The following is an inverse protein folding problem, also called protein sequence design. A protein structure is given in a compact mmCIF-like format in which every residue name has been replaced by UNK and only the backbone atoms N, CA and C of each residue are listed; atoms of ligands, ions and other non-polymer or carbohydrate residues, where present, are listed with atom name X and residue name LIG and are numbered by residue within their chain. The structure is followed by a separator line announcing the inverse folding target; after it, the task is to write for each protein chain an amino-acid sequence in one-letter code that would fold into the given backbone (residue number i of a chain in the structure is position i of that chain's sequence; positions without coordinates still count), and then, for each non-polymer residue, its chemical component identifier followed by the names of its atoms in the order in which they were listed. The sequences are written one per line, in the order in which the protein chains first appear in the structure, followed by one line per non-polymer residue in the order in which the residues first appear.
data_IF_156286878786
#
_entry.id   IF_156286878786
#
_cell.length_a   1.000
_cell.length_b   1.000
_cell.length_c   1.000
_cell.angle_alpha   90.00
_cell.angle_beta   90.00
_cell.angle_gamma   90.00
#
_symmetry.space_group_name_H-M   'P 1'
#
loop_
_entity.id
_entity.type
_entity.pdbx_description
1 polymer ?
#
# COMPACT_ATOMS: atom_id res chain seq x y z
N UNK A 1 8.28 2.88 -21.57
CA UNK A 1 9.37 2.46 -20.43
C UNK A 1 9.13 2.24 -19.63
N UNK A 2 9.04 1.42 -18.55
CA UNK A 2 8.07 1.28 -17.32
C UNK A 2 8.65 2.26 -16.07
N UNK A 3 7.78 2.20 -15.09
CA UNK A 3 7.64 2.60 -13.83
C UNK A 3 8.96 2.11 -13.17
N UNK A 4 9.53 2.50 -11.88
CA UNK A 4 10.09 2.15 -10.95
C UNK A 4 9.06 2.17 -9.50
N UNK A 5 9.28 1.66 -8.34
CA UNK A 5 8.79 2.25 -6.94
C UNK A 5 8.82 1.18 -5.79
N UNK A 6 8.86 2.17 -4.94
CA UNK A 6 8.32 1.05 -3.35
C UNK A 6 7.22 0.50 -3.46
N UNK A 7 7.09 -0.64 -2.76
CA UNK A 7 5.70 -1.11 -2.26
C UNK A 7 5.80 -2.06 -1.35
N UNK A 8 6.01 -1.19 -0.26
CA UNK A 8 6.41 -0.11 0.44
C UNK A 8 7.60 -0.11 1.38
N UNK A 9 7.95 1.26 1.71
CA UNK A 9 9.37 1.57 2.57
C UNK A 9 8.32 2.43 3.92
N UNK A 10 8.80 0.96 4.95
CA UNK A 10 8.15 2.19 6.14
C UNK A 10 8.47 3.26 6.51
N UNK A 11 7.84 4.19 7.14
CA UNK A 11 8.12 5.19 7.63
C UNK A 11 8.84 5.17 9.88
N UNK A 12 9.16 4.17 9.70
CA UNK A 12 9.47 3.93 11.58
C UNK A 12 11.08 3.76 11.07
N UNK A 13 11.55 2.87 9.99
CA UNK A 13 12.63 2.20 9.78
C UNK A 13 13.73 3.44 9.25
N UNK A 14 13.25 4.78 8.94
CA UNK A 14 13.84 5.41 7.94
C UNK A 14 13.66 6.79 8.06
N UNK A 15 14.45 7.96 8.40
CA UNK A 15 14.09 9.19 8.93
C UNK A 15 13.45 9.89 7.64
N UNK A 16 12.71 11.26 7.86
CA UNK A 16 11.95 11.73 6.49
C UNK A 16 13.13 12.46 5.34
N UNK A 17 14.48 12.79 5.79
CA UNK A 17 15.17 13.28 5.32
C UNK A 17 16.48 11.72 4.31
N UNK A 18 16.45 10.90 5.20
CA UNK A 18 17.10 9.58 4.33
C UNK A 18 16.15 9.18 3.16
N UNK A 19 14.84 8.99 3.46
CA UNK A 19 13.38 8.65 2.65
C UNK A 19 13.81 9.84 1.51
N UNK A 20 13.73 11.20 1.61
CA UNK A 20 14.11 12.16 0.67
C UNK A 20 15.09 11.95 -0.21
N UNK A 21 16.28 11.93 0.23
CA UNK A 21 17.37 11.48 -0.31
C UNK A 21 17.15 9.96 -1.26
N UNK A 22 16.80 9.19 -0.54
CA UNK A 22 16.60 7.76 -0.98
C UNK A 22 16.08 7.81 -3.04
N UNK A 23 14.28 8.77 -2.41
CA UNK A 23 14.07 8.91 -3.54
C UNK A 23 14.31 9.79 -4.72
N UNK A 24 14.89 10.79 -4.22
CA UNK A 24 15.56 11.82 -5.41
C UNK A 24 16.72 11.10 -5.68
N UNK A 25 17.79 10.14 -5.55
CA UNK A 25 18.67 9.36 -5.60
C UNK A 25 18.06 8.57 -6.91
N UNK A 26 17.29 7.44 -6.34
CA UNK A 26 16.59 6.82 -7.65
C UNK A 26 16.01 7.25 -8.77
N UNK A 27 15.18 8.61 -8.45
CA UNK A 27 14.48 9.41 -9.48
C UNK A 27 15.47 9.39 -10.35
N UNK A 28 16.91 10.48 -9.79
CA UNK A 28 17.63 10.65 -11.17
C UNK A 28 18.16 9.49 -11.76
N UNK A 29 18.56 8.50 -10.90
CA UNK A 29 19.31 7.11 -11.73
C UNK A 29 18.09 6.51 -13.13
N UNK A 30 16.61 6.71 -12.56
CA UNK A 30 15.63 5.97 -13.14
C UNK A 30 15.26 6.84 -14.31
N UNK A 31 15.94 8.68 -14.29
CA UNK A 31 15.74 9.59 -15.42
C UNK A 31 14.05 10.07 -15.10
N UNK A 32 13.69 10.15 -13.70
CA UNK A 32 12.19 10.70 -13.68
C UNK A 32 11.26 9.35 -13.21
N UNK A 33 11.63 8.64 -13.36
CA UNK A 33 10.13 7.07 -13.46
C UNK A 33 10.48 6.85 -11.93
N UNK A 34 10.80 7.14 -10.85
CA UNK A 34 10.96 6.70 -9.38
C UNK A 34 9.07 7.18 -8.89
N UNK A 35 8.51 6.44 -8.06
CA UNK A 35 7.50 6.91 -7.34
C UNK A 35 7.53 6.10 -5.65
N UNK A 36 7.43 6.96 -4.97
CA UNK A 36 8.16 6.51 -3.39
C UNK A 36 6.81 5.85 -2.59
N UNK A 37 6.53 5.10 -3.03
CA UNK A 37 5.65 3.89 -1.99
C UNK A 37 5.45 3.63 -0.36
N UNK A 38 5.28 4.78 0.32
CA UNK A 38 5.38 4.09 1.92
C UNK A 38 4.03 3.69 2.45
N UNK A 39 4.45 4.02 3.89
CA UNK A 39 3.24 2.58 4.73
C UNK A 39 3.90 2.94 6.40
N UNK A 40 3.16 2.60 7.26
CA UNK A 40 3.10 2.88 8.26
C UNK A 40 3.89 1.14 9.37
N UNK A 41 2.97 0.05 8.69
CA UNK A 41 3.52 -0.95 8.97
C UNK A 41 3.15 -1.44 10.18
N UNK A 42 2.92 -2.56 10.76
CA UNK A 42 2.28 -2.83 12.29
C UNK A 42 2.89 -3.03 13.05
N UNK A 43 2.88 -2.82 14.46
CA UNK A 43 3.37 -3.05 15.78
C UNK A 43 4.23 -4.27 15.86
N UNK A 44 4.43 -5.37 15.45
CA UNK A 44 4.68 -6.53 15.71
C UNK A 44 6.15 -6.41 14.82
N UNK A 45 6.00 -6.08 13.62
CA UNK A 45 7.27 -5.46 12.51
C UNK A 45 8.14 -4.36 13.08
N UNK A 46 7.35 -3.26 13.70
CA UNK A 46 8.04 -2.28 14.16
C UNK A 46 8.73 -2.14 15.49
N UNK A 47 7.96 -2.79 16.51
CA UNK A 47 8.58 -3.00 17.71
C UNK A 47 9.33 -4.31 17.96
N UNK A 48 9.14 -5.45 17.31
CA UNK A 48 9.36 -6.19 17.47
C UNK A 48 10.59 -6.31 16.44
N UNK A 49 10.81 -6.12 14.96
CA UNK A 49 11.96 -6.03 14.53
C UNK A 49 13.29 -5.12 14.74
N UNK A 50 12.20 -3.67 14.72
CA UNK A 50 12.75 -2.39 14.38
C UNK A 50 13.24 -1.81 15.74
N UNK A 51 12.29 -2.98 17.07
CA UNK A 51 12.98 -2.04 18.08
C UNK A 51 12.18 -0.55 18.00
N UNK A 52 11.65 -0.09 17.28
CA UNK A 52 10.57 1.07 18.19
C UNK A 52 9.35 1.13 18.19
N UNK A 53 9.33 2.29 19.34
CA UNK A 53 7.17 2.49 19.69
C UNK A 53 6.65 2.79 18.51
N UNK A 54 5.69 2.14 18.05
CA UNK A 54 5.19 1.59 17.22
C UNK A 54 3.71 3.17 18.03
N UNK A 55 4.31 4.43 18.05
CA UNK A 55 3.20 6.09 17.90
C UNK A 55 3.32 6.54 16.52
N UNK A 56 1.63 7.13 17.05
CA UNK A 56 1.12 8.17 15.95
C UNK A 56 1.56 7.84 14.69
N UNK A 57 1.29 6.95 14.06
CA UNK A 57 1.29 6.20 12.99
C UNK A 57 0.81 7.14 11.97
N UNK A 58 -0.64 7.91 11.88
CA UNK A 58 -1.33 8.60 11.10
C UNK A 58 -0.42 9.31 10.80
N UNK A 59 -0.06 10.23 11.94
CA UNK A 59 1.07 11.84 12.12
C UNK A 59 2.08 11.69 11.50
N UNK A 60 2.73 10.54 11.81
CA UNK A 60 4.19 10.31 11.65
C UNK A 60 4.53 9.85 9.96
N UNK A 61 3.04 9.53 9.39
CA UNK A 61 3.09 9.13 7.76
C UNK A 61 3.19 10.37 7.25
N UNK A 62 2.30 11.66 7.59
CA UNK A 62 1.88 12.68 7.28
C UNK A 62 3.06 13.65 7.48
N UNK A 63 3.72 13.57 8.60
CA UNK A 63 4.95 14.20 8.20
C UNK A 63 6.46 14.22 7.97
N UNK A 64 6.42 12.59 7.61
CA UNK A 64 7.07 12.46 6.31
C UNK A 64 7.08 13.27 5.33
N UNK A 65 5.67 12.64 4.85
CA UNK A 65 5.25 13.19 2.89
C UNK A 65 5.72 14.59 2.94
N UNK A 66 5.31 15.54 3.68
CA UNK A 66 4.87 16.90 4.22
C UNK A 66 6.80 17.20 4.20
N UNK A 67 7.93 16.34 4.88
CA UNK A 67 9.22 17.06 4.75
C UNK A 67 9.85 16.32 3.28
N UNK A 68 9.67 15.80 2.89
CA UNK A 68 9.92 14.84 1.46
C UNK A 68 9.68 16.00 0.82
N UNK A 69 8.77 16.14 0.58
CA UNK A 69 8.47 17.60 -0.62
C UNK A 69 9.10 18.69 -0.37
N UNK A 70 9.12 18.94 1.15
CA UNK A 70 10.06 20.42 1.39
C UNK A 70 11.09 19.91 0.78
N UNK A 71 12.31 18.97 1.09
CA UNK A 71 13.31 18.59 0.75
C UNK A 71 13.56 18.95 -0.60
N UNK A 72 12.52 18.35 -1.28
CA UNK A 72 12.76 18.22 -3.23
C UNK A 72 12.36 19.53 -3.70
N UNK A 73 12.29 20.69 -2.93
CA UNK A 73 12.35 22.50 -3.68
C UNK A 73 14.25 22.50 -2.97
N UNK A 74 14.84 21.74 -2.35
CA UNK A 74 16.36 22.14 -2.49
C UNK A 74 16.41 23.37 -1.61
N UNK A 75 15.42 23.59 -0.68
CA UNK A 75 15.80 25.32 0.28
C UNK A 75 16.03 24.63 1.15
N UNK A 76 16.60 25.28 2.58
CA UNK A 76 17.41 24.98 3.80
C UNK A 76 15.92 24.15 4.64
N UNK A 77 16.14 23.04 4.82
CA UNK A 77 14.89 22.23 5.56
C UNK A 77 14.77 22.81 6.95
N UNK A 78 13.53 23.03 7.19
CA UNK A 78 12.86 23.54 8.85
C UNK A 78 11.67 23.20 8.83
N UNK A 79 11.31 22.51 9.90
CA UNK A 79 10.00 22.07 10.18
C UNK A 79 9.72 21.49 11.78
N UNK A 80 8.55 21.84 12.59
CA UNK A 80 8.24 22.01 13.38
C UNK A 80 6.94 21.06 13.65
N UNK A 81 6.62 19.82 13.55
CA UNK A 81 6.22 18.85 14.15
C UNK A 81 5.79 18.25 15.46
N UNK A 82 5.01 17.12 15.35
CA UNK A 82 4.52 16.43 16.93
C UNK A 82 5.77 15.00 16.84
N UNK A 83 5.87 14.88 15.41
CA UNK A 83 6.70 14.07 15.36
C UNK A 83 8.38 14.12 15.44
N UNK A 84 8.88 14.84 14.29
CA UNK A 84 9.69 15.48 13.97
C UNK A 84 10.30 17.02 14.43
N UNK A 85 11.14 17.11 14.57
CA UNK A 85 11.64 18.49 14.79
C UNK A 85 13.19 18.58 13.93
N UNK A 86 13.25 19.54 12.88
CA UNK A 86 14.33 20.04 11.88
C UNK A 86 14.35 21.65 11.68
N UNK A 87 15.80 21.34 12.18
CA UNK A 87 16.84 20.93 13.10
C UNK A 87 16.11 20.31 14.14
N UNK A 88 17.01 19.44 14.85
CA UNK A 88 16.79 18.83 16.66
C UNK A 88 16.95 19.97 17.42
N UNK A 89 15.98 20.78 18.45
CA UNK A 89 15.87 21.34 19.74
C UNK A 89 17.54 21.08 20.08
N UNK A 90 17.69 22.18 21.04
CA UNK A 90 19.11 22.39 21.31
C UNK A 90 19.38 21.14 22.60
N UNK A 91 18.16 21.40 23.40
CA UNK A 91 18.06 20.67 24.51
C UNK A 91 17.86 19.16 24.44
N UNK A 92 17.73 18.47 23.09
CA UNK A 92 17.45 17.07 22.91
C UNK A 92 18.87 16.77 22.28
N UNK A 93 19.88 17.53 21.94
CA UNK A 93 20.85 16.95 20.71
C UNK A 93 22.64 18.06 21.57
N UNK A 94 23.22 18.35 20.36
CA UNK A 94 24.41 19.36 20.76
C UNK A 94 24.44 20.26 20.34
N UNK A 95 23.44 20.93 20.23
CA UNK A 95 23.36 22.47 19.72
C UNK A 95 23.77 22.67 18.40
N UNK A 96 24.51 21.97 17.89
CA UNK A 96 25.45 22.36 16.16
C UNK A 96 24.32 22.43 15.37
N UNK A 97 22.73 21.92 15.37
CA UNK A 97 22.09 21.85 14.13
C UNK A 97 21.47 23.03 13.68
N UNK A 98 21.81 22.98 12.37
CA UNK A 98 21.01 24.29 11.71
C UNK A 98 20.43 23.22 10.55
N UNK A 99 19.48 24.16 9.69
CA UNK A 99 18.66 23.92 8.35
C UNK A 99 19.74 23.84 7.38
N UNK A 100 19.80 22.70 7.10
CA UNK A 100 20.17 21.97 5.58
C UNK A 100 19.13 21.76 4.48
N UNK A 101 20.15 21.73 3.44
CA UNK A 101 19.23 21.79 2.29
C UNK A 101 19.98 20.53 1.10
N UNK A 102 19.13 19.46 0.80
CA UNK A 102 19.51 18.27 0.47
C UNK A 102 20.62 18.46 -0.91
N UNK A 103 21.77 17.37 -0.66
CA UNK A 103 23.21 18.16 -2.01
C UNK A 103 22.42 17.17 -3.46
N UNK A 104 21.44 16.44 -3.31
CA UNK A 104 21.15 15.94 -5.09
C UNK A 104 20.39 17.15 -5.84
N UNK A 105 20.59 17.25 -6.82
CA UNK A 105 20.23 18.17 -7.71
C UNK A 105 19.41 17.60 -8.17
N UNK A 106 17.97 17.91 -7.60
CA UNK A 106 16.43 17.40 -8.48
C UNK A 106 15.97 17.38 -9.97
N UNK A 107 16.16 16.20 -10.50
CA UNK A 107 15.37 16.09 -11.77
C UNK A 107 13.88 16.43 -12.00
N UNK A 108 12.87 16.17 -10.91
CA UNK A 108 11.81 16.24 -10.51
C UNK A 108 11.78 16.96 -8.63
N UNK A 109 10.89 18.13 -8.91
CA UNK A 109 10.90 18.88 -7.52
C UNK A 109 9.71 18.28 -6.71
N UNK A 110 8.85 17.54 -7.52
CA UNK A 110 8.15 16.92 -7.12
C UNK A 110 8.55 15.26 -7.51
N UNK A 111 8.08 14.26 -6.45
CA UNK A 111 8.42 12.53 -6.67
C UNK A 111 6.68 12.50 -6.23
N UNK A 112 6.57 11.04 -6.99
CA UNK A 112 4.75 10.85 -6.59
C UNK A 112 5.16 9.99 -5.48
N UNK A 113 4.10 10.34 -4.35
CA UNK A 113 3.71 9.49 -3.31
C UNK A 113 2.69 8.54 -3.46
N UNK A 114 2.80 7.40 -2.96
CA UNK A 114 1.67 6.26 -2.44
C UNK A 114 1.87 6.16 -1.27
N UNK A 115 0.70 5.92 -0.66
CA UNK A 115 0.69 4.93 0.81
C UNK A 115 -0.61 3.98 0.73
N UNK A 116 0.51 2.73 1.22
CA UNK A 116 -0.29 1.59 2.07
C UNK A 116 -0.73 1.87 3.07
N UNK A 117 -2.48 1.72 3.19
CA UNK A 117 -2.85 2.13 4.40
C UNK A 117 -4.32 1.27 4.12
N UNK A 118 -5.13 1.16 5.53
CA UNK A 118 -6.46 0.34 5.34
C UNK A 118 -7.77 0.57 6.46
N UNK A 119 -7.02 1.93 7.51
CA UNK A 119 -7.66 2.17 8.65
C UNK A 119 -8.74 3.01 7.96
N UNK A 120 -10.18 4.01 8.03
CA UNK A 120 -10.24 4.74 7.77
C UNK A 120 -9.81 6.32 7.89
N UNK A 121 -9.56 6.67 8.64
CA UNK A 121 -8.09 8.17 8.86
C UNK A 121 -7.33 8.19 8.31
N UNK A 122 -6.54 6.30 8.33
CA UNK A 122 -5.42 6.68 6.98
C UNK A 122 -5.16 6.79 5.73
N UNK A 123 -7.01 6.25 5.45
CA UNK A 123 -7.36 5.97 3.45
C UNK A 123 -7.60 7.22 3.45
N UNK A 124 -8.30 8.23 4.07
CA UNK A 124 -9.02 9.57 4.03
C UNK A 124 -7.98 10.74 3.85
N UNK A 125 -6.93 10.35 4.64
CA UNK A 125 -5.67 11.13 4.86
C UNK A 125 -4.86 10.88 3.26
N UNK A 126 -5.28 9.48 2.96
CA UNK A 126 -4.19 8.87 1.62
C UNK A 126 -4.67 9.92 0.20
N UNK A 127 -6.12 9.35 0.31
CA UNK A 127 -6.87 10.67 -0.68
C UNK A 127 -6.72 11.62 -0.82
N UNK A 128 -6.68 12.53 0.50
CA UNK A 128 -6.34 13.54 0.41
C UNK A 128 -5.62 14.58 0.04
N UNK A 129 -3.90 13.45 0.24
CA UNK A 129 -3.00 13.74 0.68
C UNK A 129 -1.67 13.25 -0.08
N UNK A 130 -2.05 12.01 -0.79
CA UNK A 130 -0.85 11.29 -1.85
C UNK A 130 -1.46 11.37 -3.31
N UNK A 131 -0.59 11.04 -4.14
CA UNK A 131 -0.51 10.70 -5.66
C UNK A 131 -1.62 9.25 -5.80
N UNK A 132 -1.32 8.35 -5.15
CA UNK A 132 -2.12 6.94 -5.17
C UNK A 132 -1.92 6.45 -3.72
N UNK A 133 -2.89 5.17 -3.82
CA UNK A 133 -3.35 4.40 -2.96
C UNK A 133 -3.38 2.62 -3.24
N UNK A 134 -2.61 2.00 -2.00
CA UNK A 134 -1.74 0.51 -2.48
C UNK A 134 -2.84 0.23 -0.91
N UNK A 135 -3.74 -0.42 -1.09
CA UNK A 135 -4.97 -1.01 -0.38
C UNK A 135 -4.32 -2.36 -0.88
N UNK A 136 -4.96 -3.42 0.22
CA UNK A 136 -4.18 -5.21 0.19
C UNK A 136 -5.38 -5.88 0.35
N UNK A 137 -5.40 -6.67 -0.57
CA UNK A 137 -6.55 -7.57 -0.70
C UNK A 137 -7.68 -6.94 -1.30
N UNK A 138 -8.19 -6.05 -2.22
CA UNK A 138 -9.22 -5.60 -2.72
C UNK A 138 -9.81 -6.53 -2.92
N UNK A 139 -11.10 -6.33 -2.26
CA UNK A 139 -12.24 -6.77 -3.18
C UNK A 139 -13.19 -6.17 -3.78
N UNK A 140 -13.44 -5.95 -5.33
CA UNK A 140 -14.20 -4.88 -5.48
C UNK A 140 -15.76 -4.68 -4.82
N UNK A 141 -16.14 -5.24 -5.09
CA UNK A 141 -17.92 -5.55 -4.61
C UNK A 141 -18.09 -5.16 -3.33
N UNK A 142 -16.68 -4.88 -2.69
CA UNK A 142 -16.93 -4.27 -1.10
C UNK A 142 -16.12 -3.51 -0.66
N UNK A 143 -15.62 -2.71 -1.75
CA UNK A 143 -14.77 -1.90 -1.61
C UNK A 143 -15.36 -0.58 -1.32
N UNK A 144 -16.34 0.21 -1.57
CA UNK A 144 -17.36 1.30 -1.15
C UNK A 144 -17.70 0.98 0.27
N UNK A 145 -18.29 -0.07 0.16
CA UNK A 145 -18.80 -0.45 2.19
C UNK A 145 -17.55 0.08 3.07
N UNK A 146 -16.06 -0.77 2.65
CA UNK A 146 -15.54 -0.71 3.62
C UNK A 146 -14.64 0.77 3.47
N UNK A 147 -14.56 1.19 2.30
CA UNK A 147 -13.25 2.50 2.54
C UNK A 147 -14.40 3.83 1.73
N UNK A 148 -15.26 3.58 1.23
CA UNK A 148 -15.71 4.67 -0.19
C UNK A 148 -16.32 6.01 0.71
N UNK A 149 -16.37 6.01 2.02
CA UNK A 149 -16.62 7.35 2.96
C UNK A 149 -15.55 7.88 3.62
N UNK A 150 -14.34 6.86 3.27
CA UNK A 150 -12.76 8.24 3.67
C UNK A 150 -12.73 8.41 2.52
N UNK A 151 -12.77 7.59 1.48
CA UNK A 151 -12.60 7.82 -0.20
C UNK A 151 -13.07 9.58 -0.28
N UNK A 152 -14.21 9.60 0.12
CA UNK A 152 -15.19 10.29 -0.45
C UNK A 152 -14.54 11.71 0.51
N UNK A 153 -15.03 11.92 1.37
CA UNK A 153 -14.23 13.17 2.60
C UNK A 153 -12.44 13.14 2.44
N UNK A 154 -11.75 11.95 1.92
CA UNK A 154 -10.39 12.65 1.27
C UNK A 154 -10.35 13.28 0.08
N UNK A 155 -11.14 12.99 -0.56
CA UNK A 155 -11.44 13.76 -2.12
C UNK A 155 -11.88 15.07 -2.33
N UNK A 156 -12.79 15.37 -0.71
CA UNK A 156 -13.62 16.63 -0.92
C UNK A 156 -11.98 17.58 -0.28
N UNK A 157 -10.94 17.04 0.37
CA UNK A 157 -9.85 17.86 1.13
C UNK A 157 -8.81 17.85 -0.04
N UNK A 158 -8.70 16.99 -1.29
CA UNK A 158 -7.70 16.55 -2.00
C UNK A 158 -7.03 18.28 -2.34
N UNK A 159 -5.92 18.12 -2.00
CA UNK A 159 -5.14 19.25 -3.05
C UNK A 159 -5.12 19.17 -4.41
N UNK A 160 -5.78 20.16 -5.48
CA UNK A 160 -5.81 20.21 -6.68
C UNK A 160 -4.66 19.53 -7.81
N UNK A 161 -3.30 19.81 -7.11
CA UNK A 161 -1.60 20.21 -7.23
C UNK A 161 -1.66 18.45 -7.54
N UNK A 162 -2.07 17.53 -6.83
CA UNK A 162 -1.50 16.23 -6.87
C UNK A 162 -2.20 15.40 -7.97
N UNK A 163 -3.20 16.00 -8.79
CA UNK A 163 -4.04 15.33 -9.57
C UNK A 163 -5.02 14.26 -9.34
N UNK A 164 -5.46 13.66 -10.50
CA UNK A 164 -5.98 12.21 -10.24
C UNK A 164 -5.30 11.61 -8.88
N UNK A 165 -6.39 10.75 -8.38
CA UNK A 165 -6.04 9.75 -6.87
C UNK A 165 -5.74 8.45 -7.62
N UNK A 166 -4.70 7.85 -7.74
CA UNK A 166 -4.78 6.58 -8.08
C UNK A 166 -5.23 5.62 -7.66
N UNK A 167 -5.50 4.83 -7.83
CA UNK A 167 -5.83 3.44 -6.81
C UNK A 167 -5.79 2.44 -7.42
N UNK A 168 -4.83 1.58 -6.56
CA UNK A 168 -3.66 0.67 -7.16
C UNK A 168 -4.38 -0.72 -6.20
N UNK A 169 -4.94 -1.65 -7.25
CA UNK A 169 -5.18 -2.82 -6.92
C UNK A 169 -5.12 -4.34 -7.99
N UNK A 170 -5.37 -5.31 -6.94
CA UNK A 170 -5.17 -6.36 -7.72
C UNK A 170 -4.52 -7.49 -7.03
N UNK A 171 -3.44 -9.00 -7.74
CA UNK A 171 -3.58 -10.33 -7.35
C UNK A 171 -3.09 -11.10 -8.25
N UNK A 172 -2.98 -12.20 -8.14
CA UNK A 172 -2.95 -12.89 -8.85
C UNK A 172 -3.70 -13.46 -10.45
N UNK A 173 -2.65 -13.03 -11.18
CA UNK A 173 -3.66 -13.12 -12.63
C UNK A 173 -2.99 -14.09 -13.29
N UNK A 174 -4.06 -15.34 -14.14
CA UNK A 174 -3.94 -16.23 -14.81
C UNK A 174 -4.86 -16.30 -15.86
N UNK A 175 -5.00 -17.05 -16.72
CA UNK A 175 -5.57 -16.44 -17.71
C UNK A 175 -6.08 -18.03 -19.39
N UNK A 176 -6.93 -18.89 -18.81
CA UNK A 176 -7.17 -20.13 -19.05
C UNK A 176 -8.14 -21.35 -18.67
N UNK A 177 -8.44 -22.18 -19.28
CA UNK A 177 -9.48 -23.20 -19.09
C UNK A 177 -9.72 -23.67 -17.76
N UNK A 178 -8.17 -23.93 -17.17
CA UNK A 178 -7.83 -24.78 -15.99
C UNK A 178 -7.83 -23.34 -15.09
N UNK A 179 -7.74 -22.14 -15.36
CA UNK A 179 -6.73 -21.09 -14.46
C UNK A 179 -7.40 -21.00 -13.14
N UNK A 180 -8.42 -21.41 -12.85
CA UNK A 180 -9.19 -21.01 -11.38
C UNK A 180 -8.20 -21.82 -10.49
N UNK A 181 -7.90 -22.99 -10.75
CA UNK A 181 -7.11 -23.66 -9.82
C UNK A 181 -5.81 -23.01 -9.02
N UNK A 182 -5.72 -21.78 -10.09
CA UNK A 182 -4.30 -20.86 -9.22
C UNK A 182 -4.63 -19.89 -8.12
N UNK A 183 -5.73 -20.01 -8.00
CA UNK A 183 -6.46 -19.01 -6.79
C UNK A 183 -5.79 -19.45 -5.57
N UNK A 184 -6.02 -20.70 -5.26
CA UNK A 184 -5.59 -21.08 -3.90
C UNK A 184 -3.63 -20.99 -3.48
N UNK A 185 -3.10 -20.56 -4.46
CA UNK A 185 -1.90 -19.85 -4.72
C UNK A 185 -1.95 -18.21 -3.64
N UNK A 186 -3.22 -18.20 -3.77
CA UNK A 186 -3.01 -16.83 -2.58
C UNK A 186 -3.42 -16.79 -1.57
N UNK A 187 -3.91 -18.00 -0.78
CA UNK A 187 -4.02 -19.05 0.54
C UNK A 187 -2.64 -18.39 1.50
N UNK A 188 -1.34 -18.94 1.02
CA UNK A 188 -0.50 -18.70 2.01
C UNK A 188 0.27 -17.38 2.48
N UNK A 189 -0.28 -16.37 1.60
CA UNK A 189 -0.23 -15.40 1.30
C UNK A 189 -1.26 -14.67 2.61
N UNK A 190 -2.47 -14.60 2.35
CA UNK A 190 -3.53 -14.20 2.77
C UNK A 190 -3.64 -15.07 4.19
N UNK A 191 -3.51 -16.36 4.55
CA UNK A 191 -4.07 -16.60 5.88
C UNK A 191 -2.17 -16.19 6.85
N UNK A 192 -1.07 -15.54 6.22
CA UNK A 192 -0.21 -14.59 7.06
C UNK A 192 -0.74 -13.65 7.81
N UNK A 193 -1.30 -12.90 6.34
CA UNK A 193 -1.34 -11.43 6.80
C UNK A 193 -3.03 -11.14 7.85
N UNK A 194 -3.78 -12.51 7.22
CA UNK A 194 -5.05 -12.21 8.32
C UNK A 194 -4.84 -12.94 9.38
N UNK A 195 -4.14 -14.00 9.49
CA UNK A 195 -3.66 -14.67 10.92
C UNK A 195 -2.54 -14.32 11.92
N UNK A 196 -1.47 -13.86 11.55
CA UNK A 196 -0.07 -13.67 11.48
C UNK A 196 0.03 -12.69 11.81
N UNK A 197 0.47 -11.30 10.90
CA UNK A 197 0.94 -9.79 11.05
C UNK A 197 0.65 -9.04 11.92
N UNK A 198 -0.40 -9.74 12.79
CA UNK A 198 -0.71 -9.04 13.80
C UNK A 198 -0.79 -9.54 15.35
N UNK A 199 -1.79 -9.39 16.07
CA UNK A 199 -1.80 -9.67 17.28
C UNK A 199 -3.34 -10.23 17.82
N UNK A 200 -3.62 -10.72 18.32
CA UNK A 200 -5.07 -11.45 18.42
C UNK A 200 -6.48 -10.08 18.59
N UNK A 201 -5.54 -9.20 19.51
CA UNK A 201 -6.40 -7.75 19.57
C UNK A 201 -6.21 -6.75 19.23
N UNK A 202 -5.05 -6.91 17.69
CA UNK A 202 -4.72 -5.71 16.77
C UNK A 202 -4.15 -6.03 15.26
N UNK A 203 -4.72 -6.78 14.55
CA UNK A 203 -4.52 -7.36 13.06
C UNK A 203 -5.62 -6.68 12.05
N UNK A 204 -4.93 -5.43 11.61
CA UNK A 204 -4.94 -4.45 10.12
C UNK A 204 -6.19 -5.35 9.18
N UNK A 205 -5.09 -6.42 8.88
CA UNK A 205 -5.81 -7.47 8.04
C UNK A 205 -6.72 -8.20 8.48
N UNK A 206 -6.72 -8.93 9.52
CA UNK A 206 -8.27 -9.64 10.03
C UNK A 206 -9.20 -8.57 10.27
N UNK A 207 -9.36 -7.29 10.26
CA UNK A 207 -10.25 -6.57 10.69
C UNK A 207 -10.70 -6.22 9.29
N UNK A 208 -9.68 -5.86 8.63
CA UNK A 208 -10.18 -6.11 7.46
C UNK A 208 -11.15 -7.52 6.40
N UNK A 209 -11.06 -8.41 6.90
CA UNK A 209 -11.50 -9.76 6.64
C UNK A 209 -12.79 -9.62 6.79
N UNK A 210 -12.96 -9.01 8.41
CA UNK A 210 -14.53 -9.03 9.09
C UNK A 210 -14.77 -7.59 8.78
N UNK A 211 -14.35 -6.94 8.11
CA UNK A 211 -15.00 -5.48 7.59
C UNK A 211 -15.85 -5.87 6.04
N UNK A 212 -15.32 -7.25 5.17
CA UNK A 212 -15.44 -7.68 4.10
C UNK A 212 -16.64 -8.42 4.29
N UNK A 213 -17.08 -8.65 5.32
CA UNK A 213 -17.96 -9.30 6.01
C UNK A 213 -17.91 -10.67 6.71
N UNK A 214 -16.65 -11.39 6.37
CA UNK A 214 -16.13 -12.72 6.98
C UNK A 214 -16.16 -12.98 8.94
N UNK A 215 -16.23 -12.38 9.42
CA UNK A 215 -16.00 -12.11 11.02
C UNK A 215 -15.68 -13.77 11.39
N UNK A 216 -16.37 -14.92 11.54
CA UNK A 216 -16.31 -15.57 12.08
C UNK A 216 -14.82 -16.76 11.32
N UNK A 217 -14.71 -16.61 9.34
CA UNK A 217 -13.65 -16.87 9.38
C UNK A 217 -12.25 -16.12 9.64
N UNK A 218 -12.11 -14.68 9.55
CA UNK A 218 -11.15 -14.07 9.87
C UNK A 218 -10.74 -14.94 11.45
N UNK A 219 -11.35 -15.32 12.42
CA UNK A 219 -11.09 -15.30 13.67
C UNK A 219 -10.75 -16.72 13.76
N UNK A 220 -10.89 -17.76 12.98
CA UNK A 220 -11.06 -18.98 12.55
C UNK A 220 -9.29 -19.15 12.10
N UNK A 221 -8.85 -18.44 11.04
CA UNK A 221 -7.62 -18.15 10.37
C UNK A 221 -6.65 -18.04 11.62
N UNK A 222 -6.97 -16.59 12.38
CA UNK A 222 -6.32 -16.29 13.46
C UNK A 222 -5.64 -17.28 14.50
N UNK A 223 -6.69 -17.44 14.43
CA UNK A 223 -6.38 -19.27 15.60
C UNK A 223 -5.78 -19.88 15.42
N UNK A 224 -5.78 -21.01 14.27
CA UNK A 224 -5.20 -21.69 13.49
C UNK A 224 -3.61 -21.46 13.06
N UNK A 225 -3.91 -19.89 12.81
CA UNK A 225 -2.15 -20.00 12.21
C UNK A 225 -1.70 -19.44 13.81
N UNK A 226 -2.20 -18.61 14.67
CA UNK A 226 -1.27 -17.90 15.86
C UNK A 226 -0.67 -19.78 16.38
N UNK A 227 -1.65 -20.94 16.35
CA UNK A 227 -1.32 -21.92 17.12
C UNK A 227 -0.28 -23.22 15.91
N UNK A 228 0.03 -22.14 14.82
CA UNK A 228 0.85 -23.33 14.02
C UNK A 228 0.34 -23.74 12.97
N UNK A 229 -0.79 -24.24 13.14
CA UNK A 229 -2.21 -25.11 11.98
C UNK A 229 -2.05 -24.12 10.90
N UNK A 230 -1.30 -24.20 10.09
CA UNK A 230 -0.89 -23.32 8.92
C UNK A 230 -2.20 -23.89 7.64
N UNK A 231 -2.43 -25.27 7.89
CA UNK A 231 -3.08 -25.53 6.68
C UNK A 231 -4.57 -25.37 6.75
N UNK A 232 -4.91 -25.43 8.07
CA UNK A 232 -6.02 -25.22 8.62
C UNK A 232 -6.34 -23.50 8.73
N UNK A 233 -5.84 -23.04 9.13
CA UNK A 233 -6.04 -21.31 8.82
C UNK A 233 -5.69 -21.08 7.24
N UNK A 234 -5.39 -21.94 6.30
CA UNK A 234 -4.92 -21.90 4.78
C UNK A 234 -6.73 -22.19 4.36
N UNK A 235 -6.84 -23.70 5.02
CA UNK A 235 -8.61 -23.97 4.70
C UNK A 235 -9.93 -23.26 5.20
N UNK A 236 -9.47 -22.10 6.48
CA UNK A 236 -10.34 -21.64 6.79
C UNK A 236 -10.63 -20.28 6.21
N UNK A 237 -10.03 -19.46 4.95
CA UNK A 237 -9.98 -18.61 4.01
C UNK A 237 -11.03 -19.02 3.57
N UNK A 238 -11.81 -17.43 3.53
CA UNK A 238 -13.28 -17.26 2.71
C UNK A 238 -12.83 -17.66 1.21
N UNK A 239 -13.42 -18.43 0.34
CA UNK A 239 -13.28 -18.94 -0.88
C UNK A 239 -13.87 -17.78 -1.54
N UNK A 240 -14.75 -17.11 -1.46
CA UNK A 240 -15.26 -15.66 -2.10
C UNK A 240 -14.04 -14.15 -1.99
N UNK A 241 -13.38 -14.35 -0.82
CA UNK A 241 -12.72 -13.23 -0.66
C UNK A 241 -10.92 -13.74 -1.46
N UNK A 242 -10.97 -15.00 -1.77
CA UNK A 242 -10.11 -15.46 -2.40
C UNK A 242 -10.03 -15.75 -3.93
N UNK A 243 -11.03 -16.02 -4.07
CA UNK A 243 -11.77 -15.58 -5.43
C UNK A 243 -11.64 -14.40 -6.30
N UNK A 244 -12.66 -13.22 -5.26
CA UNK A 244 -12.75 -12.08 -5.74
C UNK A 244 -11.18 -11.14 -5.84
N UNK A 245 -10.63 -10.92 -4.91
CA UNK A 245 -9.56 -10.37 -5.17
C UNK A 245 -8.01 -11.02 -6.13
N UNK A 246 -9.16 -11.91 -7.16
CA UNK A 246 -7.98 -12.60 -7.68
C UNK A 246 -8.79 -12.39 -9.34
N UNK A 247 -7.87 -12.78 -10.03
CA UNK A 247 -8.10 -12.38 -12.06
C UNK A 247 -7.34 -14.02 -12.61
N UNK A 248 -8.13 -15.11 -11.89
CA UNK A 248 -7.64 -16.38 -12.50
C UNK A 248 -8.65 -17.22 -13.05
N UNK A 249 -8.90 -17.19 -14.33
CA UNK A 249 -10.03 -17.91 -15.04
C UNK A 249 -9.69 -17.72 -16.91
N UNK A 250 -10.72 -18.48 -17.26
CA UNK A 250 -11.09 -17.88 -18.53
C UNK A 250 -10.87 -16.38 -18.98
N UNK A 251 -11.08 -16.14 -20.06
CA UNK A 251 -10.72 -14.33 -20.63
C UNK A 251 -12.44 -13.62 -20.18
N UNK A 252 -13.45 -14.96 -20.15
CA UNK A 252 -14.63 -13.97 -20.18
C UNK A 252 -14.73 -13.28 -18.43
N UNK A 253 -14.49 -14.19 -17.48
CA UNK A 253 -14.19 -14.46 -16.14
C UNK A 253 -13.03 -13.50 -15.79
N UNK A 254 -12.28 -12.83 -16.62
CA UNK A 254 -10.99 -12.27 -16.39
C UNK A 254 -11.98 -10.77 -16.92
N UNK A 255 -12.30 -10.57 -17.91
CA UNK A 255 -13.13 -9.57 -18.20
C UNK A 255 -14.20 -9.33 -17.23
N UNK A 256 -15.21 -9.97 -16.87
CA UNK A 256 -15.67 -9.70 -15.74
C UNK A 256 -15.44 -8.99 -14.55
N UNK A 257 -13.58 -9.44 -13.60
CA UNK A 257 -13.13 -9.09 -12.70
C UNK A 257 -12.63 -7.94 -13.16
N UNK A 258 -11.86 -7.42 -14.31
CA UNK A 258 -11.71 -6.38 -14.90
C UNK A 258 -12.54 -5.18 -14.70
N UNK A 259 -13.67 -5.28 -15.02
CA UNK A 259 -14.95 -4.66 -14.73
C UNK A 259 -15.25 -4.32 -13.54
N UNK A 260 -15.20 -5.03 -12.97
CA UNK A 260 -15.30 -5.32 -11.32
C UNK A 260 -14.66 -4.25 -10.07
N UNK A 261 -13.23 -4.61 -10.83
CA UNK A 261 -11.91 -3.60 -10.25
C UNK A 261 -12.29 -2.08 -10.55
N UNK A 262 -12.77 -1.66 -11.79
CA UNK A 262 -12.76 -0.31 -12.38
C UNK A 262 -13.76 0.30 -12.00
N UNK A 263 -15.30 -0.43 -12.05
CA UNK A 263 -16.46 0.37 -11.27
C UNK A 263 -16.15 0.07 -9.99
N UNK A 264 -15.13 -0.46 -9.09
CA UNK A 264 -14.93 0.09 -7.50
C UNK A 264 -13.84 1.13 -7.36
N UNK A 265 -13.77 1.48 -8.58
CA UNK A 265 -12.61 2.43 -9.11
C UNK A 265 -11.03 2.65 -9.02
N UNK A 266 -10.80 1.41 -9.64
CA UNK A 266 -9.27 1.09 -9.41
C UNK A 266 -9.20 1.70 -11.14
N UNK A 267 -8.17 2.43 -10.60
CA UNK A 267 -7.39 2.75 -11.93
C UNK A 267 -5.93 2.08 -12.06
N UNK A 268 -5.35 1.79 -11.54
CA UNK A 268 -4.05 0.75 -11.89
C UNK A 268 -4.19 -0.61 -11.20
N UNK A 269 -3.73 -1.79 -11.85
CA UNK A 269 -3.45 -2.87 -11.62
C UNK A 269 -1.71 -3.17 -11.06
N UNK A 270 -1.96 -3.91 -10.27
CA UNK A 270 -0.78 -4.28 -9.95
C UNK A 270 -0.82 -5.77 -9.80
N UNK A 271 -0.70 -6.68 -10.42
CA UNK A 271 -0.69 -8.42 -10.62
C UNK A 271 0.47 -8.59 -10.25
N UNK A 272 0.44 -10.16 -9.86
CA UNK A 272 1.41 -11.34 -10.08
C UNK A 272 0.93 -12.29 -11.08
N UNK A 273 1.51 -12.14 -12.74
CA UNK A 273 1.18 -13.26 -13.39
C UNK A 273 1.51 -14.97 -12.91
N UNK A 274 0.81 -15.66 -13.01
CA UNK A 274 0.88 -16.66 -12.45
C UNK A 274 0.43 -17.77 -14.12
N UNK A 275 0.86 -19.58 -13.85
CA UNK A 275 0.68 -19.97 -14.90
C UNK A 275 0.80 -20.04 -16.17
N UNK A 276 1.93 -19.23 -16.17
CA UNK A 276 2.03 -19.38 -17.51
C UNK A 276 3.30 -18.59 -18.12
N UNK A 277 4.28 -18.15 -19.09
CA UNK A 277 5.02 -16.85 -19.33
C UNK A 277 4.36 -15.37 -18.81
N UNK A 278 5.12 -15.08 -18.14
CA UNK A 278 4.74 -13.83 -17.56
C UNK A 278 4.43 -12.67 -18.53
N UNK A 279 5.25 -12.42 -19.34
CA UNK A 279 5.41 -11.13 -20.66
C UNK A 279 3.90 -11.69 -21.08
N UNK A 280 3.18 -12.88 -21.75
CA UNK A 280 2.32 -13.39 -21.99
C UNK A 280 1.00 -13.19 -21.59
N UNK A 281 1.21 -13.61 -20.48
CA UNK A 281 -0.45 -13.83 -19.63
C UNK A 281 -0.52 -11.89 -18.91
N UNK A 282 0.46 -11.13 -18.78
CA UNK A 282 -0.02 -9.36 -18.88
C UNK A 282 0.23 -9.02 -20.40
N UNK A 283 0.64 -9.38 -21.26
CA UNK A 283 0.08 -8.89 -22.62
C UNK A 283 -0.93 -9.52 -23.05
N UNK A 284 -1.89 -10.29 -22.73
CA UNK A 284 -2.94 -10.97 -22.53
C UNK A 284 -3.74 -10.17 -22.05
N UNK A 285 -3.32 -9.54 -20.65
CA UNK A 285 -4.32 -9.16 -19.80
C UNK A 285 -4.30 -7.61 -20.33
N UNK A 286 -3.63 -6.85 -20.91
CA UNK A 286 -3.95 -5.81 -21.18
C UNK A 286 -4.70 -5.59 -22.20
N UNK A 287 -4.35 -6.60 -23.71
CA UNK A 287 -5.82 -6.83 -24.75
C UNK A 287 -6.81 -6.72 -23.95
N UNK A 288 -7.29 -7.82 -22.92
CA UNK A 288 -8.57 -7.83 -22.12
C UNK A 288 -8.91 -6.64 -21.66
N UNK A 289 -8.09 -5.77 -20.74
CA UNK A 289 -8.50 -4.57 -20.23
C UNK A 289 -8.69 -3.16 -21.00
N UNK A 290 -8.34 -3.51 -22.41
CA UNK A 290 -8.40 -2.67 -24.13
C UNK A 290 -9.98 -2.61 -23.92
N UNK A 291 -11.03 -3.88 -23.74
CA UNK A 291 -12.08 -3.91 -24.06
C UNK A 291 -12.97 -3.79 -22.96
N UNK A 292 -12.87 -3.19 -21.54
CA UNK A 292 -13.79 -3.06 -20.63
C UNK A 292 -13.50 -1.84 -20.16
#
# INVERSE_FOLDING_TARGET
TVGLGSGILNTYSRTPAALAQTAASLDSLSGGRFTLGLGASGPQVIEGFHGIPYSMPLTRLREVMEICRMAWKREPLTYNGKVFDLPLPAERGTGLGKPLKIINHMLRDDIPIYIASLGANSVEETAASANGWLPFMVFPERMDTVWGDSVRAGMERRDPELGDFDVVAGGLVAIGDDAEKYRDMARPMAALYIGGMGAKGKNFYNDLCCQYGFPDEASAVQEAYLDGRRDEAMAALPEELIEKSNMCGDEAYVKDRLAAYKEAGVTSLNVTPIGGDPAAVLGRLRELAEDV
#
